data_IF_898680386441
#
_entry.id   IF_898680386441
#
_cell.length_a   1.000
_cell.length_b   1.000
_cell.length_c   1.000
_cell.angle_alpha   90.00
_cell.angle_beta   90.00
_cell.angle_gamma   90.00
#
_symmetry.space_group_name_H-M   'P 1'
#
loop_
_entity.id
_entity.type
_entity.pdbx_description
1 polymer ?
#
# COMPACT_ATOMS: atom_id res chain seq x y z
N UNK A 1 -13.53 -9.80 -7.61
CA UNK A 1 -12.50 -10.26 -7.69
C UNK A 1 -12.94 -9.21 -9.70
N UNK A 2 -11.80 -8.91 -10.23
CA UNK A 2 -12.04 -8.70 -11.78
C UNK A 2 -10.72 -8.61 -12.32
N UNK A 3 -10.98 -9.26 -13.57
CA UNK A 3 -9.79 -9.53 -14.27
C UNK A 3 -8.73 -10.44 -13.46
N UNK A 4 -9.17 -11.67 -12.81
CA UNK A 4 -8.62 -12.48 -11.97
C UNK A 4 -7.88 -11.94 -10.61
N UNK A 5 -7.97 -10.66 -10.60
CA UNK A 5 -7.49 -9.97 -9.44
C UNK A 5 -8.33 -9.92 -8.19
N UNK A 6 -7.78 -10.60 -7.06
CA UNK A 6 -8.57 -10.13 -5.88
C UNK A 6 -8.18 -9.02 -5.35
N UNK A 7 -8.88 -7.58 -5.15
CA UNK A 7 -7.96 -6.87 -4.42
C UNK A 7 -8.69 -6.48 -3.26
N UNK A 8 -8.31 -5.94 -2.10
CA UNK A 8 -8.79 -5.69 -0.82
C UNK A 8 -8.47 -4.69 -0.18
N UNK A 9 -8.77 -3.66 1.04
CA UNK A 9 -8.52 -2.61 1.02
C UNK A 9 -9.17 -2.36 3.07
N UNK A 10 -7.97 -1.45 3.62
CA UNK A 10 -8.55 -1.56 5.06
C UNK A 10 -8.00 0.02 4.88
N UNK A 11 -8.72 0.74 5.70
CA UNK A 11 -8.54 2.22 5.64
C UNK A 11 -8.73 2.18 7.51
N UNK A 12 -7.76 3.52 7.92
CA UNK A 12 -7.84 3.84 9.70
C UNK A 12 -8.01 5.38 9.54
N UNK A 13 -8.78 5.45 10.80
CA UNK A 13 -8.89 7.05 10.88
C UNK A 13 -7.57 8.19 10.77
N UNK A 14 -6.55 7.16 11.06
CA UNK A 14 -5.33 8.15 11.14
C UNK A 14 -4.42 8.36 9.61
N UNK A 15 -5.27 7.86 8.47
CA UNK A 15 -5.02 8.37 7.31
C UNK A 15 -4.38 7.05 6.96
N UNK A 16 -4.24 6.25 7.29
CA UNK A 16 -2.98 4.93 6.95
C UNK A 16 -4.20 4.41 5.99
N UNK A 17 -3.79 3.75 4.81
CA UNK A 17 -4.32 3.22 3.78
C UNK A 17 -3.51 1.65 3.68
N UNK A 18 -4.06 0.66 3.21
CA UNK A 18 -3.60 -0.57 3.76
C UNK A 18 -4.10 -1.00 2.86
N UNK A 19 -3.81 -1.83 0.92
CA UNK A 19 -4.14 -2.35 -0.19
C UNK A 19 -3.20 -4.17 -0.19
N UNK A 20 -4.10 -4.56 -0.55
CA UNK A 20 -3.28 -6.14 -1.25
C UNK A 20 -3.86 -6.43 -2.33
N UNK A 21 -3.22 -6.14 -3.46
CA UNK A 21 -3.34 -6.83 -4.96
C UNK A 21 -2.63 -8.04 -5.09
N UNK A 22 -3.78 -9.07 -4.86
CA UNK A 22 -3.52 -10.34 -5.96
C UNK A 22 -3.95 -10.99 -6.50
N UNK A 23 -3.40 -11.04 -7.53
CA UNK A 23 -2.92 -11.61 -9.10
C UNK A 23 -3.51 -13.32 -9.16
N UNK A 24 -3.90 -13.84 -9.92
CA UNK A 24 -4.44 -15.42 -9.45
C UNK A 24 -3.05 -15.99 -10.91
N UNK A 25 -2.73 -14.92 -11.69
CA UNK A 25 -1.95 -16.16 -13.01
C UNK A 25 -0.22 -14.93 -12.82
N UNK A 26 -0.38 -14.04 -12.57
CA UNK A 26 0.65 -13.46 -11.96
C UNK A 26 1.59 -13.02 -10.61
N UNK A 27 2.50 -14.50 -9.80
CA UNK A 27 2.74 -14.11 -8.78
C UNK A 27 3.32 -13.35 -7.98
N UNK A 28 4.42 -12.68 -9.14
CA UNK A 28 5.26 -11.34 -9.63
C UNK A 28 4.71 -9.94 -8.92
N UNK A 29 3.22 -10.35 -9.47
CA UNK A 29 2.94 -9.17 -9.30
C UNK A 29 1.37 -9.35 -8.36
N UNK A 30 1.84 -9.39 -6.87
CA UNK A 30 1.32 -10.06 -5.86
C UNK A 30 1.92 -8.57 -4.79
N UNK A 31 0.74 -8.09 -4.37
CA UNK A 31 1.74 -7.25 -3.38
C UNK A 31 0.77 -6.53 -2.30
N UNK A 32 1.43 -5.85 -1.11
CA UNK A 32 0.61 -4.99 0.23
C UNK A 32 1.42 -3.86 -0.23
N UNK A 33 0.77 -2.83 -0.72
CA UNK A 33 0.72 -1.81 -0.51
C UNK A 33 0.43 -0.35 0.96
N UNK A 34 1.37 0.23 1.33
CA UNK A 34 0.93 1.37 2.40
C UNK A 34 0.46 2.89 1.59
N UNK A 35 -0.09 3.12 2.06
CA UNK A 35 -0.54 4.70 1.99
C UNK A 35 -0.92 5.44 3.09
N UNK A 36 -0.23 6.41 3.59
CA UNK A 36 -0.25 7.69 4.40
C UNK A 36 -0.41 9.29 4.04
N UNK A 37 -1.58 9.62 4.39
CA UNK A 37 -2.05 10.50 4.19
C UNK A 37 -1.44 11.87 4.38
N UNK A 38 -1.58 13.05 3.35
CA UNK A 38 -0.73 13.96 4.31
C UNK A 38 -0.60 14.86 5.54
N UNK A 39 0.77 15.17 6.09
CA UNK A 39 0.64 15.61 7.36
C UNK A 39 0.78 14.70 8.37
N UNK A 40 0.49 13.05 7.91
CA UNK A 40 0.46 12.51 9.18
C UNK A 40 1.82 11.81 9.19
N UNK A 41 2.60 11.16 10.64
CA UNK A 41 3.84 10.73 10.75
C UNK A 41 4.11 9.12 10.30
N UNK A 42 4.64 8.68 9.94
CA UNK A 42 5.29 7.11 9.58
C UNK A 42 4.69 6.09 10.92
N UNK A 43 4.04 5.10 10.64
CA UNK A 43 3.83 4.51 12.15
C UNK A 43 5.54 3.77 12.68
N UNK A 44 5.22 4.18 13.47
CA UNK A 44 7.11 3.10 13.99
C UNK A 44 7.25 1.83 13.67
N UNK A 45 6.18 1.14 13.46
CA UNK A 45 6.00 -0.48 13.05
C UNK A 45 6.64 -0.47 11.80
N UNK A 46 5.97 0.75 10.79
CA UNK A 46 6.37 0.55 9.29
C UNK A 46 7.64 1.57 8.95
N UNK A 47 8.27 2.72 9.79
CA UNK A 47 9.55 3.28 9.81
C UNK A 47 10.63 2.53 9.79
N UNK A 48 10.92 1.61 10.81
CA UNK A 48 12.28 0.71 10.33
C UNK A 48 12.39 -0.33 9.43
N UNK A 49 11.19 -0.35 8.41
CA UNK A 49 11.06 -1.66 8.17
C UNK A 49 11.00 -1.27 6.22
N UNK A 50 10.38 0.24 5.97
CA UNK A 50 9.75 0.77 4.65
C UNK A 50 10.74 1.92 4.57
N UNK A 51 10.80 2.27 3.25
CA UNK A 51 10.71 3.62 2.66
C UNK A 51 10.15 4.13 2.16
N UNK A 52 9.35 4.96 2.50
CA UNK A 52 8.27 5.48 1.60
C UNK A 52 9.05 6.69 1.10
N UNK A 53 8.25 6.35 -0.71
CA UNK A 53 8.28 7.46 -1.72
C UNK A 53 7.31 8.66 -1.79
N UNK A 54 7.49 9.83 -1.84
CA UNK A 54 6.42 11.00 -1.56
C UNK A 54 6.77 11.36 -2.79
N UNK A 55 5.33 11.34 -3.03
CA UNK A 55 4.53 12.39 -4.21
C UNK A 55 3.97 13.21 -4.07
N UNK A 56 3.87 14.73 -4.64
CA UNK A 56 3.07 15.94 -5.06
C UNK A 56 2.25 15.19 -5.96
N UNK A 57 0.46 15.29 -5.20
CA UNK A 57 -0.57 15.28 -6.33
C UNK A 57 -0.90 17.17 -6.03
N UNK A 58 -1.64 17.35 -7.56
CA UNK A 58 -2.21 18.48 -7.38
C UNK A 58 -3.27 18.71 -6.83
N UNK A 59 -4.01 17.41 -6.61
CA UNK A 59 -5.44 17.31 -6.23
C UNK A 59 -5.61 16.90 -4.35
N UNK A 60 -4.65 16.19 -4.34
CA UNK A 60 -4.73 15.33 -3.01
C UNK A 60 -2.97 15.34 -2.19
N UNK A 61 -2.40 17.11 -2.54
CA UNK A 61 -1.46 16.79 -2.08
C UNK A 61 -0.44 16.14 -1.69
N UNK A 62 0.18 16.17 -0.55
CA UNK A 62 1.54 15.06 -0.66
C UNK A 62 1.08 13.43 -0.21
N UNK A 63 1.27 12.73 -1.06
CA UNK A 63 1.27 10.94 -0.58
C UNK A 63 2.27 10.69 -0.34
N UNK A 64 2.74 9.88 0.87
CA UNK A 64 3.31 8.99 0.83
C UNK A 64 2.92 7.59 0.73
N UNK A 65 3.65 6.91 0.43
CA UNK A 65 3.63 5.13 0.12
C UNK A 65 4.64 4.10 -0.31
N UNK A 66 4.26 3.04 0.15
CA UNK A 66 5.64 2.19 0.25
C UNK A 66 4.98 0.66 -0.14
N UNK A 67 5.70 -0.40 -0.40
CA UNK A 67 4.81 -1.94 -0.97
C UNK A 67 6.10 -2.57 -0.32
N UNK A 68 5.92 -3.96 -0.42
CA UNK A 68 6.45 -5.02 -0.61
C UNK A 68 5.53 -6.43 -1.43
N UNK A 69 6.30 -6.99 -2.16
CA UNK A 69 5.90 -8.03 -2.76
C UNK A 69 5.51 -9.49 -1.64
N UNK A 70 4.47 -10.12 -1.96
CA UNK A 70 4.06 -11.31 -1.40
C UNK A 70 4.97 -12.28 -2.43
N UNK A 71 5.51 -13.29 -1.58
CA UNK A 71 6.50 -14.50 -2.21
C UNK A 71 5.68 -15.71 -1.85
N UNK A 72 5.29 -15.86 -0.98
CA UNK A 72 4.56 -17.20 -0.89
C UNK A 72 3.21 -17.31 -1.34
N UNK A 73 3.00 -18.59 -1.48
CA UNK A 73 1.01 -19.02 -2.13
C UNK A 73 0.63 -19.55 -0.80
N UNK A 74 -0.92 -19.16 -1.17
CA UNK A 74 -1.85 -18.83 0.23
C UNK A 74 -3.03 -19.81 -0.30
#
# INVERSE_FOLDING_TARGET
MVDGIKWTYVFYESGLSINILYTLNDPKKRAVGFKLSEGMEVPKELEEKFRFAKQKSKLAGIIRSSFFVIKEEY
#
